data_IF_731065537352
#
_entry.id   IF_731065537352
#
_cell.length_a   1.000
_cell.length_b   1.000
_cell.length_c   1.000
_cell.angle_alpha   90.00
_cell.angle_beta   90.00
_cell.angle_gamma   90.00
#
_symmetry.space_group_name_H-M   'P 1'
#
loop_
_entity.id
_entity.type
_entity.pdbx_description
1 polymer ?
#
# COMPACT_ATOMS: atom_id res chain seq x y z
N UNK A 1 29.47 -31.57 -34.44
CA UNK A 1 29.11 -31.52 -32.97
C UNK A 1 29.74 -29.86 -32.53
N UNK A 2 29.10 -29.18 -33.32
CA UNK A 2 28.69 -27.84 -32.89
C UNK A 2 27.11 -26.76 -32.69
N UNK A 3 26.18 -27.89 -33.01
CA UNK A 3 24.42 -27.19 -32.83
C UNK A 3 24.08 -27.46 -31.61
N UNK A 4 24.62 -28.30 -30.84
CA UNK A 4 23.66 -28.10 -29.36
C UNK A 4 24.35 -27.15 -28.57
N UNK A 5 25.22 -26.25 -28.74
CA UNK A 5 25.94 -25.23 -27.65
C UNK A 5 24.92 -24.16 -28.47
N UNK A 6 24.65 -23.87 -29.50
CA UNK A 6 23.79 -22.63 -29.77
C UNK A 6 22.54 -22.52 -29.57
N UNK A 7 21.76 -24.13 -29.08
CA UNK A 7 20.52 -24.02 -28.96
C UNK A 7 20.39 -23.39 -27.21
N UNK A 8 21.41 -23.83 -26.33
CA UNK A 8 21.34 -24.19 -25.21
C UNK A 8 21.62 -22.52 -24.78
N UNK A 9 22.65 -21.57 -25.62
CA UNK A 9 22.63 -20.60 -25.42
C UNK A 9 21.81 -19.48 -26.09
N UNK A 10 20.70 -20.01 -26.91
CA UNK A 10 19.60 -18.96 -27.40
C UNK A 10 18.77 -19.50 -25.98
N UNK A 11 18.48 -20.29 -25.72
CA UNK A 11 17.35 -20.65 -24.74
C UNK A 11 17.39 -19.71 -23.24
N UNK A 12 18.55 -19.69 -23.22
CA UNK A 12 19.63 -19.02 -21.76
C UNK A 12 19.46 -17.36 -22.10
N UNK A 13 19.35 -16.54 -23.37
CA UNK A 13 19.49 -15.36 -23.50
C UNK A 13 17.85 -15.00 -23.67
N UNK A 14 16.78 -16.37 -23.96
CA UNK A 14 15.91 -15.89 -24.02
C UNK A 14 14.50 -16.15 -22.23
N UNK A 15 15.32 -16.58 -21.46
CA UNK A 15 15.43 -16.56 -20.06
C UNK A 15 15.94 -15.17 -19.35
N UNK A 16 16.48 -14.33 -19.92
CA UNK A 16 17.05 -13.20 -19.47
C UNK A 16 16.22 -12.31 -19.89
N UNK A 17 15.18 -12.63 -21.43
CA UNK A 17 14.44 -11.47 -21.66
C UNK A 17 13.34 -11.01 -21.51
N UNK A 18 12.71 -12.28 -20.85
CA UNK A 18 11.65 -12.59 -19.71
C UNK A 18 11.48 -11.27 -19.07
N UNK A 19 11.41 -10.39 -19.26
CA UNK A 19 11.21 -9.27 -18.59
C UNK A 19 11.19 -9.13 -17.04
N UNK A 20 12.06 -8.27 -16.46
CA UNK A 20 12.47 -7.83 -15.30
C UNK A 20 11.10 -6.82 -14.97
N UNK A 21 9.56 -7.53 -14.63
CA UNK A 21 9.04 -6.77 -14.18
C UNK A 21 9.51 -6.68 -13.08
N UNK A 22 10.02 -5.15 -12.57
CA UNK A 22 10.54 -4.64 -11.17
C UNK A 22 9.45 -4.59 -10.34
N UNK A 23 9.60 -6.44 -9.65
CA UNK A 23 8.36 -6.16 -8.41
C UNK A 23 8.58 -4.65 -7.21
N UNK A 24 7.60 -4.25 -7.46
CA UNK A 24 6.78 -3.24 -6.47
C UNK A 24 7.56 -3.26 -5.26
N UNK A 25 7.72 -2.20 -4.86
CA UNK A 25 8.43 -2.25 -2.79
C UNK A 25 7.20 -2.07 -2.05
N UNK A 26 6.93 -3.65 -1.16
CA UNK A 26 6.18 -3.16 -0.16
C UNK A 26 6.51 -2.08 0.69
N UNK A 27 6.08 -0.84 0.87
CA UNK A 27 6.30 0.11 2.28
C UNK A 27 5.89 -0.25 3.51
N UNK A 28 4.60 -0.91 3.02
CA UNK A 28 3.34 -1.53 4.42
C UNK A 28 2.77 -2.57 3.62
N UNK A 29 2.29 -3.04 4.96
CA UNK A 29 1.27 -4.47 4.91
C UNK A 29 1.34 -4.84 6.41
N UNK A 30 0.08 -4.87 6.95
CA UNK A 30 -0.86 -4.97 7.47
C UNK A 30 -2.17 -4.56 8.40
N UNK A 31 -2.90 -4.71 9.34
CA UNK A 31 -3.65 -4.75 9.88
C UNK A 31 -4.12 -3.67 10.68
N UNK A 32 -5.08 -2.70 10.93
CA UNK A 32 -5.37 -1.77 11.65
C UNK A 32 -7.20 -2.02 12.04
N UNK A 33 -7.16 -1.31 13.56
CA UNK A 33 -8.32 -1.27 14.31
C UNK A 33 -8.75 0.20 13.95
N UNK A 34 -9.48 0.70 13.48
CA UNK A 34 -10.24 2.11 13.77
C UNK A 34 -10.74 2.82 14.52
N UNK A 35 -10.51 3.60 15.18
CA UNK A 35 -11.44 3.98 16.55
C UNK A 35 -11.65 5.64 16.09
N UNK A 36 -13.38 5.69 16.02
CA UNK A 36 -13.73 7.00 16.08
C UNK A 36 -14.88 7.40 17.33
N UNK A 37 -15.00 8.60 17.15
CA UNK A 37 -16.17 8.98 17.92
C UNK A 37 -17.45 8.20 18.02
N UNK A 38 -18.45 7.67 17.00
CA UNK A 38 -19.26 7.58 16.79
C UNK A 38 -19.18 6.08 15.96
N UNK A 39 -18.00 5.37 15.81
CA UNK A 39 -17.61 4.01 15.21
C UNK A 39 -18.04 3.82 13.85
N UNK A 40 -18.34 4.93 13.20
CA UNK A 40 -17.94 5.06 11.75
C UNK A 40 -16.78 5.40 11.56
N UNK A 41 -16.20 5.19 10.04
CA UNK A 41 -15.08 5.62 9.97
C UNK A 41 -14.74 5.93 8.24
N UNK A 42 -13.72 6.77 8.01
CA UNK A 42 -13.61 6.86 6.24
C UNK A 42 -11.91 6.25 5.65
N UNK A 43 -11.72 6.46 4.98
CA UNK A 43 -10.22 5.78 4.12
C UNK A 43 -9.33 6.77 5.59
N UNK A 44 -9.58 8.40 6.03
CA UNK A 44 -8.66 8.42 6.36
C UNK A 44 -8.51 8.58 7.54
N UNK A 45 -9.80 7.90 8.16
CA UNK A 45 -9.23 7.40 9.22
C UNK A 45 -8.59 6.20 9.23
N UNK A 46 -8.53 5.73 8.61
CA UNK A 46 -7.78 4.36 8.84
C UNK A 46 -6.20 4.60 7.95
N UNK A 47 -5.67 5.51 7.74
CA UNK A 47 -4.67 6.58 7.34
C UNK A 47 -4.11 7.03 8.90
N UNK A 48 -5.07 7.49 9.28
CA UNK A 48 -4.94 7.96 10.80
C UNK A 48 -4.20 7.06 12.26
N UNK A 49 -5.05 5.55 11.54
CA UNK A 49 -4.99 4.69 12.71
C UNK A 49 -3.34 4.08 11.99
N UNK A 50 -3.15 3.47 10.76
CA UNK A 50 -1.79 3.34 10.41
C UNK A 50 -0.87 4.19 10.61
N UNK A 51 -0.73 5.77 10.59
CA UNK A 51 0.14 6.48 11.45
C UNK A 51 0.27 6.70 12.58
N UNK A 52 -0.72 6.30 13.47
CA UNK A 52 -0.75 6.59 14.80
C UNK A 52 0.20 5.11 15.30
N UNK A 53 -0.24 3.78 14.73
CA UNK A 53 0.81 3.20 14.71
C UNK A 53 2.40 3.08 14.00
N UNK A 54 2.76 4.07 13.79
CA UNK A 54 4.14 4.02 13.08
C UNK A 54 4.23 3.62 12.19
N UNK A 55 2.92 3.27 10.95
CA UNK A 55 3.10 2.69 9.81
C UNK A 55 3.38 3.21 8.73
N UNK A 56 3.26 4.51 8.62
CA UNK A 56 3.84 5.39 7.43
C UNK A 56 3.22 7.15 8.31
N UNK A 57 4.15 8.07 7.58
CA UNK A 57 3.41 9.51 7.58
C UNK A 57 2.75 9.51 6.24
N UNK A 58 1.61 10.90 6.16
CA UNK A 58 0.92 11.10 4.69
C UNK A 58 0.78 12.19 4.40
N UNK A 59 0.22 12.73 3.65
CA UNK A 59 -0.05 13.97 3.29
C UNK A 59 -1.26 13.68 2.32
N UNK A 60 -2.28 15.04 2.54
CA UNK A 60 -3.69 14.90 1.66
C UNK A 60 -3.36 15.83 0.38
N UNK A 61 -3.90 15.61 -0.53
CA UNK A 61 -4.08 16.93 -1.40
C UNK A 61 -5.12 17.56 -1.29
N UNK A 62 -5.54 18.95 -1.82
CA UNK A 62 -6.34 19.78 -2.05
C UNK A 62 -7.75 18.72 -2.62
N UNK A 63 -7.82 18.13 -3.19
CA UNK A 63 -8.27 17.21 -4.48
C UNK A 63 -9.11 15.92 -3.37
N UNK A 64 -8.49 15.77 -1.58
CA UNK A 64 -9.24 14.82 -1.05
C UNK A 64 -8.44 13.66 -1.31
N UNK A 65 -6.93 13.13 -2.34
CA UNK A 65 -6.59 12.09 -2.68
C UNK A 65 -5.06 12.53 -1.55
N UNK A 66 -4.33 11.06 -1.96
CA UNK A 66 -2.67 10.91 -0.96
C UNK A 66 -2.45 11.68 -1.98
N UNK A 67 -1.28 12.78 -1.12
CA UNK A 67 -0.02 13.52 -1.84
C UNK A 67 1.20 13.26 -1.90
N UNK A 68 1.55 12.25 -0.51
CA UNK A 68 2.32 11.69 -0.11
C UNK A 68 2.86 10.72 1.05
N UNK A 69 3.80 9.93 0.82
CA UNK A 69 3.75 8.84 1.98
C UNK A 69 5.33 8.53 1.93
N UNK A 70 5.32 8.75 3.39
CA UNK A 70 6.98 8.83 3.89
C UNK A 70 8.14 9.49 3.12
N UNK A 71 8.00 10.70 2.49
CA UNK A 71 8.19 11.82 1.72
C UNK A 71 8.20 11.30 0.03
N UNK A 72 7.54 10.43 -0.61
CA UNK A 72 7.21 9.52 -1.64
C UNK A 72 6.09 10.25 -2.00
N UNK A 73 6.60 11.82 -2.64
CA UNK A 73 5.31 12.75 -3.11
C UNK A 73 5.24 12.24 -4.86
N UNK A 74 3.60 12.62 -5.13
CA UNK A 74 3.41 12.91 -6.09
C UNK A 74 3.75 13.96 -7.07
N UNK A 75 4.27 13.87 -8.49
CA UNK A 75 4.79 14.46 -9.52
C UNK A 75 3.90 14.85 -10.42
N UNK A 76 4.49 14.84 -11.43
CA UNK A 76 3.43 15.64 -12.82
C UNK A 76 3.09 13.91 -13.36
N UNK A 77 3.32 13.00 -13.44
CA UNK A 77 3.65 11.76 -14.13
C UNK A 77 3.76 10.37 -13.38
N UNK A 78 3.85 10.73 -11.89
CA UNK A 78 3.63 9.88 -10.78
C UNK A 78 2.30 10.16 -9.51
N UNK A 79 2.33 9.32 -9.04
CA UNK A 79 0.82 9.38 -8.13
C UNK A 79 0.76 8.54 -7.56
N UNK A 80 0.02 8.51 -6.35
CA UNK A 80 -0.72 7.51 -5.42
C UNK A 80 -2.02 7.78 -5.74
N UNK A 81 -2.23 6.27 -5.86
CA UNK A 81 -3.63 5.53 -6.18
C UNK A 81 -3.71 4.79 -5.19
N UNK A 82 -4.94 5.18 -4.58
CA UNK A 82 -5.75 4.39 -3.50
C UNK A 82 -7.35 3.45 -4.12
N UNK A 83 -6.92 2.35 -3.91
CA UNK A 83 -7.92 1.34 -4.37
C UNK A 83 -8.76 0.68 -2.88
N UNK A 84 -9.73 0.65 -3.29
CA UNK A 84 -10.43 -0.01 -1.26
C UNK A 84 -11.36 -1.41 -2.31
N UNK A 85 -11.43 -2.01 -1.25
CA UNK A 85 -12.26 -3.33 -1.80
C UNK A 85 -13.39 -3.33 -0.52
N UNK A 86 -14.60 -2.69 -1.41
CA UNK A 86 -15.73 -3.62 -0.31
C UNK A 86 -16.63 -5.19 -0.59
N UNK A 87 -16.05 -5.46 -0.29
CA UNK A 87 -16.27 -7.05 -0.58
C UNK A 87 -16.98 -7.66 -2.10
N UNK A 88 -17.29 -6.32 -3.29
CA UNK A 88 -17.76 -6.55 -3.80
C UNK A 88 -17.21 -5.74 -5.46
N UNK A 89 -16.47 -4.70 -4.81
CA UNK A 89 -15.95 -3.48 -6.17
C UNK A 89 -14.97 -2.68 -5.60
N UNK A 90 -13.76 -3.17 -6.90
CA UNK A 90 -12.66 -2.38 -6.31
C UNK A 90 -12.76 -0.95 -7.09
N UNK A 91 -12.70 0.75 -6.32
CA UNK A 91 -12.74 1.30 -7.29
C UNK A 91 -11.56 2.16 -6.57
N UNK A 92 -11.38 3.84 -7.33
CA UNK A 92 -10.29 4.33 -6.94
C UNK A 92 -11.23 5.54 -5.75
N UNK A 93 -10.84 5.93 -4.88
CA UNK A 93 -11.33 6.29 -3.77
C UNK A 93 -10.61 7.93 -2.90
N UNK A 94 -11.52 8.70 -2.88
CA UNK A 94 -11.29 10.20 -1.99
C UNK A 94 -11.16 9.12 -0.24
N UNK A 95 -10.15 10.15 0.07
CA UNK A 95 -9.86 9.87 1.55
C UNK A 95 -11.53 10.21 2.56
N UNK A 96 -12.05 10.91 1.96
CA UNK A 96 -13.36 11.11 2.53
C UNK A 96 -14.42 10.16 2.57
N UNK A 97 -13.98 9.01 1.71
CA UNK A 97 -15.30 7.81 1.35
C UNK A 97 -14.90 7.02 2.88
N UNK A 98 -16.48 6.61 2.94
CA UNK A 98 -16.29 5.36 4.15
C UNK A 98 -15.84 4.51 4.00
N UNK A 99 -15.52 3.36 5.01
CA UNK A 99 -15.15 2.30 5.14
C UNK A 99 -15.92 1.28 5.69
N UNK A 100 -15.62 -0.05 5.80
CA UNK A 100 -16.41 -0.80 6.12
C UNK A 100 -15.42 -1.95 6.98
N UNK A 101 -15.57 -2.37 8.23
CA UNK A 101 -14.58 -3.74 8.71
C UNK A 101 -14.51 -4.39 7.99
N UNK A 102 -13.88 -5.04 7.78
CA UNK A 102 -12.94 -6.39 6.90
C UNK A 102 -12.29 -6.01 5.32
N UNK A 103 -12.50 -4.34 4.99
CA UNK A 103 -12.09 -3.42 4.19
C UNK A 103 -10.95 -3.56 3.33
N UNK A 104 -10.53 -3.55 2.55
CA UNK A 104 -8.65 -3.51 2.30
C UNK A 104 -8.67 -2.25 1.13
N UNK A 105 -7.44 -1.80 1.46
CA UNK A 105 -6.95 -0.19 1.10
C UNK A 105 -5.58 -0.88 0.51
N UNK A 106 -5.45 -0.56 -0.90
CA UNK A 106 -4.61 -0.58 -1.21
C UNK A 106 -3.96 0.91 -1.96
N UNK A 107 -2.68 1.24 -1.79
CA UNK A 107 -2.27 1.96 -1.94
C UNK A 107 -1.10 1.65 -3.50
N UNK A 108 -0.81 2.55 -4.45
CA UNK A 108 -0.16 2.00 -5.65
C UNK A 108 0.54 3.86 -5.72
N UNK A 109 1.84 3.31 -5.90
CA UNK A 109 2.63 4.69 -6.49
C UNK A 109 2.97 4.03 -7.79
N UNK A 110 2.16 5.01 -8.95
CA UNK A 110 2.40 4.77 -10.39
C UNK A 110 3.07 5.49 -11.10
N UNK A 111 4.20 5.27 -12.04
CA UNK A 111 4.45 5.87 -13.18
C UNK A 111 3.44 5.42 -14.29
N UNK A 112 3.23 6.66 -15.01
CA UNK A 112 2.08 7.23 -15.97
C UNK A 112 2.80 7.56 -17.37
N UNK A 113 2.55 7.15 -18.71
CA UNK A 113 2.53 7.59 -19.61
C UNK A 113 2.11 8.79 -20.07
N UNK A 114 2.16 9.58 -21.26
CA UNK A 114 1.73 10.97 -21.88
C UNK A 114 -0.04 11.00 -21.84
N UNK A 115 -0.55 9.79 -22.16
CA UNK A 115 -1.95 9.65 -22.31
C UNK A 115 -2.41 8.90 -21.38
N UNK A 116 -1.78 8.97 -19.94
CA UNK A 116 -2.55 8.69 -18.67
C UNK A 116 -2.35 7.60 -18.86
N UNK A 117 -1.46 6.17 -18.96
CA UNK A 117 -1.58 4.89 -19.21
C UNK A 117 -0.76 4.56 -18.01
N UNK A 118 -0.78 3.69 -17.26
CA UNK A 118 0.11 3.45 -16.11
C UNK A 118 0.86 2.44 -16.87
N UNK A 119 2.56 3.09 -16.96
CA UNK A 119 3.41 2.17 -17.01
C UNK A 119 4.18 1.33 -16.24
N UNK A 120 4.38 1.49 -14.62
CA UNK A 120 4.65 0.69 -13.65
C UNK A 120 4.11 1.52 -12.64
N UNK A 121 4.14 0.10 -11.65
CA UNK A 121 3.89 0.71 -10.08
C UNK A 121 5.54 -0.04 -9.60
N UNK A 122 5.63 1.45 -8.53
CA UNK A 122 6.88 1.37 -7.99
C UNK A 122 6.87 1.10 -6.94
N UNK A 123 5.45 1.56 -5.98
CA UNK A 123 5.89 1.43 -4.47
C UNK A 123 4.26 0.99 -4.44
N UNK A 124 3.90 -0.37 -2.96
CA UNK A 124 2.30 -0.10 -2.75
C UNK A 124 2.75 -0.98 -1.36
N UNK A 125 1.10 0.03 -0.62
CA UNK A 125 0.95 -0.27 1.12
C UNK A 125 -0.51 -1.13 1.05
N UNK A 126 -0.65 -2.05 1.56
CA UNK A 126 -1.99 -2.59 1.72
C UNK A 126 -2.82 -2.79 3.13
N UNK A 127 -3.55 -2.15 3.53
CA UNK A 127 -3.71 -2.35 4.88
C UNK A 127 -5.60 -2.96 5.20
N UNK A 128 -5.74 -3.50 6.22
CA UNK A 128 -6.82 -4.59 6.01
C UNK A 128 -7.50 -3.65 7.61
N UNK A 129 -8.54 -3.33 7.29
CA UNK A 129 -9.45 -3.05 8.55
C UNK A 129 -9.85 -4.11 9.21
N UNK A 130 -9.60 -4.44 10.21
CA UNK A 130 -9.65 -5.23 11.21
C UNK A 130 -10.83 -4.87 12.06
N UNK A 131 -11.12 -3.73 12.07
CA UNK A 131 -12.10 -3.50 13.00
C UNK A 131 -12.91 -1.96 12.77
N UNK A 132 -13.59 -1.69 13.19
CA UNK A 132 -14.31 -0.11 13.61
C UNK A 132 -15.02 -0.09 15.00
N UNK A 133 -14.65 0.76 15.64
CA UNK A 133 -14.90 0.49 17.51
C UNK A 133 -15.43 2.27 17.84
N UNK A 134 -16.64 2.58 18.35
CA UNK A 134 -16.17 3.48 19.05
C UNK A 134 -15.50 3.91 20.28
N UNK A 135 -15.23 5.01 20.19
CA UNK A 135 -14.41 5.70 21.69
C UNK A 135 -14.87 4.73 22.96
N UNK A 136 -16.06 4.63 22.84
CA UNK A 136 -16.80 4.06 24.28
C UNK A 136 -16.59 2.36 23.92
N UNK A 137 -16.69 1.85 22.65
CA UNK A 137 -16.84 0.20 22.87
C UNK A 137 -15.16 -0.02 23.12
N UNK A 138 -14.12 0.82 22.43
CA UNK A 138 -12.83 0.81 22.77
C UNK A 138 -12.15 0.60 24.06
N UNK A 139 -12.79 1.45 25.01
CA UNK A 139 -12.65 1.59 26.38
C UNK A 139 -13.61 0.63 27.42
N UNK A 140 -14.48 0.53 26.56
CA UNK A 140 -15.32 -0.41 27.73
C UNK A 140 -14.10 -1.75 27.08
N UNK A 141 -13.31 -2.71 26.18
CA UNK A 141 -12.58 -3.72 25.57
C UNK A 141 -11.89 -3.84 26.78
N UNK A 142 -12.09 -4.97 27.43
CA UNK A 142 -10.85 -5.72 28.34
C UNK A 142 -9.23 -6.29 27.65
N UNK A 143 -9.40 -6.61 26.38
CA UNK A 143 -8.07 -6.44 25.73
C UNK A 143 -7.51 -4.59 25.07
N UNK A 144 -6.14 -4.62 25.57
CA UNK A 144 -5.22 -3.40 25.11
C UNK A 144 -5.32 -3.94 23.61
N UNK A 145 -6.21 -2.81 23.11
CA UNK A 145 -6.08 -2.61 21.32
C UNK A 145 -4.61 -2.39 21.26
N UNK A 146 -3.62 -3.46 21.48
CA UNK A 146 -2.27 -3.67 20.69
C UNK A 146 -2.79 -3.98 18.92
N UNK A 147 -2.24 -2.65 18.22
CA UNK A 147 -2.45 -2.69 17.39
C UNK A 147 -1.16 -3.99 16.49
N UNK A 148 -1.85 -5.08 16.18
CA UNK A 148 -0.97 -5.90 16.36
C UNK A 148 -0.40 -5.70 14.39
N UNK A 149 1.11 -5.27 14.86
CA UNK A 149 2.30 -5.01 13.61
C UNK A 149 2.68 -6.20 13.58
N UNK A 150 2.34 -6.86 12.43
CA UNK A 150 2.59 -8.02 11.66
C UNK A 150 3.21 -7.45 10.29
N UNK A 151 4.01 -6.75 10.51
CA UNK A 151 4.89 -5.81 9.20
C UNK A 151 6.22 -5.80 10.06
N UNK A 152 6.74 -6.87 9.82
CA UNK A 152 8.52 -6.58 10.26
C UNK A 152 8.98 -7.85 8.62
N UNK A 153 9.77 -7.30 8.36
CA UNK A 153 10.81 -7.77 7.34
C UNK A 153 11.08 -6.97 6.11
N UNK A 154 11.71 -5.68 6.05
CA UNK A 154 12.79 -5.42 5.11
C UNK A 154 13.46 -4.29 5.23
N UNK A 155 13.60 -3.50 6.71
CA UNK A 155 14.41 -2.39 7.00
C UNK A 155 15.64 -2.45 7.51
N UNK A 156 15.95 -3.96 7.15
CA UNK A 156 17.15 -4.20 8.37
C UNK A 156 18.69 -4.41 7.64
N UNK A 157 18.38 -3.99 6.09
CA UNK A 157 19.48 -4.40 5.13
C UNK A 157 20.36 -3.36 4.54
N UNK A 158 20.25 -2.38 5.05
CA UNK A 158 21.13 -1.41 4.72
C UNK A 158 21.93 -0.33 5.13
N UNK A 159 22.09 -0.81 6.39
CA UNK A 159 22.91 -0.16 7.52
C UNK A 159 24.41 -0.94 7.63
N UNK A 160 25.18 -1.51 6.61
CA UNK A 160 26.55 -1.38 6.96
C UNK A 160 27.05 -1.87 5.42
N UNK A 161 27.61 -0.77 4.68
CA UNK A 161 28.98 -0.95 4.29
C UNK A 161 29.50 0.46 4.42
N UNK A 162 30.98 0.24 5.00
CA UNK A 162 31.72 0.56 4.87
C UNK A 162 32.62 0.38 3.18
#
# INVERSE_FOLDING_TARGET
>A
MKFKHIITAALIALLFLAGASSASESIYEGSVTVITEDGTATVEDVYKAVAKANGFTYSISPWGTIADINGIENTEIEFWMTYYENNADTKVYSVADPVVKGAVITLEYRLFDKDWKPIETKYTAKITVADIMSEEEAAASPMPVLGIIAGLAAAALFLNRD
#
